data_IF_820768791666
#
_entry.id   IF_820768791666
#
_cell.length_a   1.000
_cell.length_b   1.000
_cell.length_c   1.000
_cell.angle_alpha   90.00
_cell.angle_beta   90.00
_cell.angle_gamma   90.00
#
_symmetry.space_group_name_H-M   'P 1'
#
loop_
_entity.id
_entity.type
_entity.pdbx_description
1 polymer ?
#
# COMPACT_ATOMS: atom_id res chain seq x y z
N UNK A 1 52.69 5.63 66.81
CA UNK A 1 52.04 5.13 65.88
C UNK A 1 52.22 5.92 64.34
N UNK A 2 53.48 5.25 63.56
CA UNK A 2 54.00 5.64 62.45
C UNK A 2 53.22 5.45 61.31
N UNK A 3 52.97 6.54 60.55
CA UNK A 3 51.95 6.73 59.43
C UNK A 3 53.18 6.25 58.35
N UNK A 4 52.62 4.93 57.44
CA UNK A 4 54.16 4.56 56.39
C UNK A 4 53.24 5.56 55.42
N UNK A 5 53.94 6.67 54.49
CA UNK A 5 53.48 6.90 53.14
C UNK A 5 53.69 6.11 52.19
N UNK A 6 53.04 6.07 51.73
CA UNK A 6 52.69 5.16 49.81
C UNK A 6 53.64 6.50 49.23
N UNK A 7 54.57 5.43 48.31
CA UNK A 7 55.14 6.30 47.43
C UNK A 7 54.29 6.47 46.41
N UNK A 8 54.70 8.04 46.03
CA UNK A 8 54.03 8.48 44.80
C UNK A 8 54.18 7.28 43.62
N UNK A 9 53.68 6.71 43.02
CA UNK A 9 53.64 6.55 41.90
C UNK A 9 53.91 7.05 40.77
N UNK A 10 54.95 7.71 40.68
CA UNK A 10 55.17 8.87 39.37
C UNK A 10 54.76 8.38 38.08
N UNK A 11 53.28 8.84 37.72
CA UNK A 11 53.16 8.12 36.16
C UNK A 11 53.88 8.72 35.54
N UNK A 12 54.43 8.28 34.05
CA UNK A 12 54.86 9.01 33.01
C UNK A 12 53.93 9.21 32.28
N UNK A 13 53.93 10.83 31.97
CA UNK A 13 53.17 11.48 31.28
C UNK A 13 53.13 11.19 29.75
N UNK A 14 52.11 11.00 28.84
CA UNK A 14 52.18 10.88 27.36
C UNK A 14 53.42 12.07 27.14
N UNK A 15 53.87 12.04 25.82
CA UNK A 15 54.26 13.09 25.07
C UNK A 15 53.57 13.58 23.80
N UNK A 16 53.99 14.85 23.52
CA UNK A 16 53.25 15.38 22.18
C UNK A 16 52.71 14.59 21.74
N UNK A 17 53.99 13.75 20.82
CA UNK A 17 54.38 13.10 20.03
C UNK A 17 52.83 11.86 19.75
N UNK A 18 52.63 11.02 20.60
CA UNK A 18 52.36 9.91 21.71
C UNK A 18 50.73 9.99 21.38
N UNK A 19 51.03 11.45 22.08
CA UNK A 19 49.16 12.27 21.77
C UNK A 19 48.48 12.43 20.31
N UNK A 20 49.04 13.03 19.34
CA UNK A 20 49.05 12.94 17.97
C UNK A 20 49.18 11.85 17.15
N UNK A 21 49.79 11.00 17.16
CA UNK A 21 49.43 9.77 17.01
C UNK A 21 47.94 9.20 17.42
N UNK A 22 47.77 8.73 18.62
CA UNK A 22 46.73 8.45 19.00
C UNK A 22 45.98 9.22 18.52
N UNK A 23 45.39 10.26 18.24
CA UNK A 23 44.79 10.80 17.65
C UNK A 23 44.01 11.16 16.42
N UNK A 24 45.35 10.91 15.77
CA UNK A 24 45.63 10.22 14.10
C UNK A 24 44.89 9.30 13.78
N UNK A 25 45.14 8.02 14.70
CA UNK A 25 44.73 7.12 14.82
C UNK A 25 43.41 6.87 14.46
N UNK A 26 42.78 7.47 16.02
CA UNK A 26 41.10 7.27 16.50
C UNK A 26 40.30 8.40 15.33
N UNK A 27 40.84 9.37 14.68
CA UNK A 27 40.03 9.73 13.65
C UNK A 27 39.51 9.10 12.48
N UNK A 28 40.77 8.03 12.45
CA UNK A 28 40.80 7.31 10.94
C UNK A 28 39.88 6.30 11.63
N UNK A 29 39.84 5.68 12.82
CA UNK A 29 38.93 4.71 13.12
C UNK A 29 37.62 5.25 13.14
N UNK A 30 36.88 6.53 13.61
CA UNK A 30 36.07 7.22 13.52
C UNK A 30 35.19 6.98 12.19
N UNK A 31 36.48 7.81 11.22
CA UNK A 31 36.27 7.83 9.73
C UNK A 31 35.43 6.51 9.21
N UNK A 32 36.35 5.23 9.44
CA UNK A 32 35.78 3.89 9.22
C UNK A 32 33.99 3.53 9.88
N UNK A 33 33.96 3.90 10.60
CA UNK A 33 33.22 3.23 11.92
C UNK A 33 31.50 3.85 11.38
N UNK A 34 31.77 4.83 10.93
CA UNK A 34 30.87 6.09 10.43
C UNK A 34 30.39 5.53 9.44
N UNK A 35 31.18 5.86 8.17
CA UNK A 35 30.86 5.07 7.63
C UNK A 35 29.82 3.41 7.30
N UNK A 36 30.45 2.35 7.99
CA UNK A 36 29.68 1.42 8.46
C UNK A 36 28.21 1.69 8.87
N UNK A 37 28.20 2.25 9.53
CA UNK A 37 27.30 2.82 10.55
C UNK A 37 26.26 3.51 9.66
N UNK A 38 26.36 4.01 8.16
CA UNK A 38 25.28 5.07 7.49
C UNK A 38 24.88 3.84 7.03
N UNK A 39 25.72 3.05 5.99
CA UNK A 39 25.38 1.75 4.91
C UNK A 39 24.47 1.01 6.17
N UNK A 40 24.84 0.39 6.83
CA UNK A 40 23.81 -0.42 8.02
C UNK A 40 22.73 0.37 8.19
N UNK A 41 22.57 1.65 8.69
CA UNK A 41 21.40 2.51 8.65
C UNK A 41 20.60 2.55 7.10
N UNK A 42 21.07 2.87 6.29
CA UNK A 42 20.31 2.74 4.52
C UNK A 42 19.81 1.26 4.51
N UNK A 43 20.53 0.04 4.90
CA UNK A 43 20.05 -1.09 4.82
C UNK A 43 19.00 -1.27 5.50
N UNK A 44 19.25 -0.75 6.77
CA UNK A 44 18.15 -1.65 7.75
C UNK A 44 16.63 -0.80 7.82
N UNK A 45 16.98 0.78 7.12
CA UNK A 45 15.58 1.42 6.48
C UNK A 45 14.97 0.87 5.27
N UNK A 46 15.90 0.13 4.00
CA UNK A 46 15.58 -0.20 3.09
C UNK A 46 14.48 -1.16 3.41
N UNK A 47 15.16 -2.28 3.90
CA UNK A 47 14.62 -3.33 4.88
C UNK A 47 13.45 -3.20 5.58
N UNK A 48 13.27 -2.06 6.51
CA UNK A 48 11.71 -1.69 6.99
C UNK A 48 11.06 -0.82 6.48
N UNK A 49 10.92 -0.44 5.17
CA UNK A 49 10.27 0.09 4.67
C UNK A 49 9.62 -1.00 3.45
N UNK A 50 10.35 -1.90 3.06
CA UNK A 50 9.81 -2.97 2.22
C UNK A 50 9.32 -3.85 3.03
N UNK A 51 9.42 -3.91 4.20
CA UNK A 51 8.70 -5.02 5.40
C UNK A 51 7.26 -4.18 5.47
N UNK A 52 6.91 -2.99 5.58
CA UNK A 52 5.91 -2.35 5.64
C UNK A 52 5.41 -2.13 4.65
N UNK A 53 5.88 -2.06 3.73
CA UNK A 53 5.25 -1.98 2.32
C UNK A 53 3.79 -3.58 1.78
N UNK A 54 5.09 -4.64 2.33
CA UNK A 54 4.71 -6.04 2.27
C UNK A 54 3.51 -6.07 3.27
N UNK A 55 3.49 -5.63 4.26
CA UNK A 55 2.20 -5.78 5.47
C UNK A 55 0.93 -5.23 5.01
N UNK A 56 1.03 -3.92 4.54
CA UNK A 56 0.19 -3.08 4.14
C UNK A 56 -0.45 -3.59 2.86
N UNK A 57 0.36 -4.29 1.54
CA UNK A 57 -0.62 -4.60 0.60
C UNK A 57 -1.18 -5.91 1.45
N UNK A 58 -0.64 -6.55 1.91
CA UNK A 58 -1.19 -8.61 2.45
C UNK A 58 -2.44 -7.53 3.37
N UNK A 59 -2.55 -6.45 4.52
CA UNK A 59 -3.72 -6.04 4.88
C UNK A 59 -4.62 -5.54 3.87
N UNK A 60 -4.51 -5.23 2.80
CA UNK A 60 -5.07 -4.55 1.87
C UNK A 60 -5.81 -5.97 1.30
N UNK A 61 -5.10 -6.52 0.91
CA UNK A 61 -5.84 -8.07 0.20
C UNK A 61 -6.67 -9.07 1.01
N UNK A 62 -6.28 -8.71 2.50
CA UNK A 62 -6.99 -9.49 3.33
C UNK A 62 -8.55 -8.60 3.53
N UNK A 63 -8.34 -7.69 3.26
CA UNK A 63 -9.84 -6.65 3.09
C UNK A 63 -10.15 -6.85 2.15
N UNK A 64 -9.55 -6.59 0.79
CA UNK A 64 -10.57 -6.96 -0.34
C UNK A 64 -10.91 -8.35 -0.53
N UNK A 65 -10.30 -9.73 0.46
CA UNK A 65 -10.83 -11.09 0.34
C UNK A 65 -11.96 -10.85 1.05
N UNK A 66 -11.79 -10.34 1.84
CA UNK A 66 -13.04 -10.15 3.22
C UNK A 66 -14.33 -9.33 2.48
N UNK A 67 -14.24 -8.25 2.15
CA UNK A 67 -15.13 -7.52 1.48
C UNK A 67 -15.61 -8.23 0.16
N UNK A 68 -14.45 -9.05 -0.28
CA UNK A 68 -15.00 -9.86 -1.82
C UNK A 68 -15.89 -11.47 -1.61
N UNK A 69 -15.58 -11.78 0.01
CA UNK A 69 -16.29 -13.12 0.15
C UNK A 69 -18.07 -12.31 1.04
N UNK A 70 -17.94 -11.63 1.02
CA UNK A 70 -19.10 -10.70 1.62
C UNK A 70 -20.41 -10.29 0.41
N UNK A 71 -19.87 -10.23 -0.66
CA UNK A 71 -19.92 -9.46 -1.94
C UNK A 71 -20.54 -10.87 -2.67
N UNK A 72 -21.78 -10.62 -3.29
CA UNK A 72 -23.09 -11.66 -4.31
C UNK A 72 -22.34 -11.30 -5.55
N UNK A 73 -22.25 -10.16 -5.68
CA UNK A 73 -21.46 -9.97 -7.07
C UNK A 73 -20.42 -8.46 -7.16
N UNK A 74 -19.55 -8.67 -8.56
CA UNK A 74 -18.91 -7.73 -8.76
C UNK A 74 -18.58 -7.48 -10.02
N UNK A 75 -18.48 -5.97 -10.20
CA UNK A 75 -18.28 -5.50 -11.34
C UNK A 75 -16.96 -4.54 -11.75
N UNK A 76 -15.90 -4.91 -12.66
CA UNK A 76 -15.14 -3.75 -12.74
C UNK A 76 -15.36 -2.58 -14.04
N UNK A 77 -14.90 -1.75 -14.11
CA UNK A 77 -14.92 -0.22 -14.68
C UNK A 77 -13.74 0.26 -15.18
N UNK A 78 -13.26 0.33 -16.41
CA UNK A 78 -11.90 0.54 -17.43
C UNK A 78 -11.61 2.26 -15.80
N UNK A 79 -12.72 3.23 -15.89
CA UNK A 79 -12.37 4.07 -15.19
C UNK A 79 -12.83 4.85 -13.93
N UNK A 80 -12.24 5.45 -12.86
CA UNK A 80 -13.12 6.11 -12.17
C UNK A 80 -13.21 7.54 -12.91
N UNK A 81 -14.55 7.85 -13.36
CA UNK A 81 -14.87 9.09 -14.30
C UNK A 81 -16.07 9.71 -13.51
N UNK A 82 -16.46 9.41 -12.50
CA UNK A 82 -17.80 10.10 -11.82
C UNK A 82 -18.59 9.89 -12.47
N UNK A 83 -19.12 9.44 -13.39
CA UNK A 83 -19.78 8.86 -14.31
C UNK A 83 -20.01 7.46 -14.88
N UNK A 84 -20.25 7.17 -14.51
CA UNK A 84 -19.91 5.62 -14.47
C UNK A 84 -21.42 5.20 -15.28
N UNK A 85 -20.84 4.20 -16.54
CA UNK A 85 -21.84 3.78 -17.19
C UNK A 85 -21.60 2.00 -17.67
N UNK A 86 -22.70 1.70 -17.72
CA UNK A 86 -22.77 0.03 -18.13
C UNK A 86 -21.72 0.03 -19.09
N UNK A 87 -21.66 0.87 -20.56
CA UNK A 87 -20.53 0.64 -21.49
C UNK A 87 -19.19 0.81 -20.99
N UNK A 88 -18.90 1.00 -19.97
CA UNK A 88 -17.47 1.28 -19.02
C UNK A 88 -17.24 -0.27 -18.59
N UNK A 89 -18.16 -1.02 -18.34
CA UNK A 89 -17.59 -1.95 -17.90
C UNK A 89 -16.98 -3.00 -19.23
N UNK A 90 -15.66 -3.74 -17.88
CA UNK A 90 -15.13 -4.37 -18.58
C UNK A 90 -15.81 -5.84 -18.46
N UNK A 91 -15.77 -6.71 -19.58
CA UNK A 91 -15.60 -8.35 -19.52
C UNK A 91 -14.21 -9.19 -19.85
N UNK A 92 -14.32 -10.01 -19.50
CA UNK A 92 -13.23 -10.85 -19.99
C UNK A 92 -11.92 -10.57 -20.76
N UNK A 93 -11.03 -11.08 -19.71
CA UNK A 93 -9.65 -10.83 -19.73
C UNK A 93 -9.02 -9.36 -19.84
N UNK A 94 -9.81 -8.19 -19.45
CA UNK A 94 -9.55 -6.92 -19.95
C UNK A 94 -9.12 -6.38 -18.48
N UNK A 95 -8.76 -5.17 -18.21
CA UNK A 95 -8.21 -4.96 -16.83
C UNK A 95 -8.89 -3.12 -16.79
N UNK A 96 -9.03 -2.96 -15.24
CA UNK A 96 -9.83 -1.84 -15.32
C UNK A 96 -9.31 -1.00 -14.09
N UNK A 97 -9.38 0.03 -13.41
CA UNK A 97 -9.05 0.46 -12.48
C UNK A 97 -10.21 0.82 -11.08
N UNK A 98 -10.82 0.58 -11.38
CA UNK A 98 -12.18 0.71 -10.63
C UNK A 98 -13.10 -0.35 -10.41
N UNK A 99 -12.90 -1.43 -9.37
CA UNK A 99 -14.07 -2.57 -8.79
C UNK A 99 -15.02 -1.57 -8.04
N UNK A 100 -16.27 -2.39 -8.16
CA UNK A 100 -17.43 -2.37 -7.44
C UNK A 100 -17.72 -3.78 -6.90
N UNK A 101 -17.83 -3.96 -5.75
CA UNK A 101 -18.78 -5.28 -4.92
C UNK A 101 -19.69 -4.62 -4.86
N UNK A 102 -20.78 -5.60 -4.41
CA UNK A 102 -22.23 -5.70 -4.25
C UNK A 102 -22.85 -6.53 -3.37
N UNK A 103 -23.54 -6.54 -2.68
CA UNK A 103 -24.40 -7.09 -1.79
C UNK A 103 -25.50 -6.86 -1.76
N UNK A 104 -26.20 -8.16 -1.91
CA UNK A 104 -27.77 -8.34 -2.16
C UNK A 104 -28.36 -8.74 -1.36
N UNK A 105 -30.00 -8.57 -1.50
CA UNK A 105 -31.35 -9.46 -0.39
C UNK A 105 -31.41 -10.60 -1.29
N UNK A 106 -31.00 -11.67 -0.41
CA UNK A 106 -31.46 -12.90 -0.71
C UNK A 106 -32.68 -13.66 -0.29
N UNK A 107 -33.79 -13.31 -1.08
CA UNK A 107 -34.95 -13.64 -0.96
C UNK A 107 -36.51 -12.64 -2.21
N UNK A 108 -36.23 -11.66 -2.54
CA UNK A 108 -37.33 -11.02 -3.86
C UNK A 108 -37.09 -11.97 -4.91
N UNK A 109 -37.62 -11.67 -5.74
CA UNK A 109 -37.92 -11.78 -7.15
C UNK A 109 -36.73 -11.00 -8.17
N UNK A 110 -36.51 -9.67 -7.44
CA UNK A 110 -35.35 -8.61 -7.94
C UNK A 110 -34.68 -8.42 -7.73
N UNK A 111 -32.93 -7.91 -8.28
CA UNK A 111 -31.93 -7.99 -7.39
C UNK A 111 -31.94 -6.51 -6.47
N UNK A 112 -32.11 -6.80 -5.37
CA UNK A 112 -32.35 -5.43 -4.27
C UNK A 112 -30.73 -5.73 -3.99
N UNK A 113 -30.13 -4.28 -4.06
CA UNK A 113 -28.38 -3.86 -3.42
C UNK A 113 -28.98 -3.52 -2.07
N UNK A 114 -27.60 -3.85 -1.12
CA UNK A 114 -28.25 -3.82 0.31
C UNK A 114 -26.97 -2.43 0.60
N UNK A 115 -25.36 -3.10 0.14
CA UNK A 115 -24.21 -2.23 0.06
C UNK A 115 -23.36 -2.18 -0.79
N UNK A 116 -23.05 -1.10 -1.01
CA UNK A 116 -21.69 -1.15 -2.30
C UNK A 116 -20.64 -0.85 -1.84
N UNK A 117 -19.49 -1.93 -2.28
CA UNK A 117 -17.89 -1.03 -1.75
C UNK A 117 -17.19 -0.82 -2.55
N UNK A 118 -16.69 0.28 -3.55
CA UNK A 118 -16.14 0.55 -4.04
C UNK A 118 -14.49 0.81 -4.33
N UNK A 119 -13.45 0.43 -5.04
CA UNK A 119 -12.02 0.44 -4.82
C UNK A 119 -11.93 1.11 -6.10
N UNK A 120 -10.95 2.58 -6.13
CA UNK A 120 -10.28 3.07 -7.28
C UNK A 120 -9.00 3.37 -7.05
N UNK A 121 -8.30 3.56 -8.57
CA UNK A 121 -7.33 4.10 -8.50
C UNK A 121 -7.64 5.45 -8.48
N UNK A 122 -7.04 6.62 -7.90
CA UNK A 122 -7.17 8.14 -8.15
C UNK A 122 -5.72 8.44 -8.83
N UNK A 123 -5.30 9.16 -9.81
CA UNK A 123 -4.23 9.45 -10.05
C UNK A 123 -3.80 10.90 -9.37
N UNK A 124 -2.57 11.41 -9.33
CA UNK A 124 -2.16 12.14 -8.37
C UNK A 124 -1.09 13.19 -9.28
N UNK A 125 -1.64 14.55 -9.09
CA UNK A 125 -1.30 15.58 -10.28
C UNK A 125 -0.14 15.50 -10.94
N UNK A 126 0.96 15.18 -9.60
CA UNK A 126 2.10 15.39 -9.72
C UNK A 126 2.96 14.33 -9.97
N UNK A 127 2.88 13.24 -10.54
CA UNK A 127 3.62 12.13 -11.03
C UNK A 127 2.94 10.73 -11.47
N UNK A 128 3.46 9.86 -11.53
CA UNK A 128 3.17 8.86 -12.14
C UNK A 128 2.11 7.86 -11.08
N UNK A 129 1.95 8.29 -9.61
CA UNK A 129 1.77 7.28 -8.86
C UNK A 129 0.01 7.74 -8.38
N UNK A 130 -0.61 6.63 -8.21
CA UNK A 130 -1.96 6.53 -7.75
C UNK A 130 -2.25 6.14 -6.54
N UNK A 131 -3.66 7.15 -5.80
CA UNK A 131 -3.54 6.83 -4.37
C UNK A 131 -5.11 6.10 -4.61
N UNK A 132 -4.99 4.46 -3.99
CA UNK A 132 -6.26 3.25 -3.63
C UNK A 132 -7.28 4.17 -3.06
N UNK A 133 -8.04 4.40 -3.68
CA UNK A 133 -9.27 4.74 -2.33
C UNK A 133 -10.32 3.56 -2.22
N UNK A 134 -10.98 3.82 -1.15
CA UNK A 134 -12.42 2.48 -0.91
C UNK A 134 -13.45 3.69 -0.36
N UNK A 135 -14.36 3.44 -0.83
CA UNK A 135 -15.69 3.70 -0.43
C UNK A 135 -16.70 2.80 -0.38
N UNK A 136 -17.54 3.44 1.09
CA UNK A 136 -18.34 1.95 1.34
C UNK A 136 -19.65 3.15 1.40
N UNK A 137 -20.97 2.52 0.74
CA UNK A 137 -22.37 2.66 0.54
C UNK A 137 -23.38 1.98 1.04
N UNK A 138 -24.06 2.30 2.05
CA UNK A 138 -25.06 1.68 2.82
C UNK A 138 -26.46 1.89 1.61
N UNK A 139 -27.01 1.10 0.37
CA UNK A 139 -28.42 1.64 -0.16
C UNK A 139 -29.71 2.00 0.52
N UNK A 140 -29.84 3.13 0.38
CA UNK A 140 -31.26 3.24 1.10
C UNK A 140 -32.28 2.58 0.93
N UNK A 141 -33.61 1.98 1.50
CA UNK A 141 -34.27 1.21 1.17
C UNK A 141 -35.61 1.93 -0.14
N UNK A 142 -34.85 2.61 -0.62
CA UNK A 142 -35.93 3.41 -1.73
C UNK A 142 -34.94 3.47 -2.83
N UNK A 143 -33.88 3.09 -3.00
CA UNK A 143 -33.07 2.82 -4.29
C UNK A 143 -32.72 1.26 -4.62
N UNK A 144 -33.16 0.54 -3.74
CA UNK A 144 -32.16 -0.74 -3.51
C UNK A 144 -32.41 -1.77 -5.01
N UNK A 145 -33.74 -0.81 -5.68
CA UNK A 145 -34.43 -1.89 -6.95
C UNK A 145 -33.30 -1.17 -8.19
N UNK A 146 -32.28 0.32 -7.85
CA UNK A 146 -31.97 1.02 -9.43
C UNK A 146 -31.24 0.21 -9.97
N UNK A 147 -30.82 0.75 -11.37
CA UNK A 147 -29.91 -0.23 -11.41
C UNK A 147 -28.97 0.39 -11.16
N UNK A 148 -27.33 -0.62 -11.01
CA UNK A 148 -26.23 -0.65 -10.75
C UNK A 148 -25.15 0.81 -10.49
N UNK A 149 -25.01 1.13 -11.76
CA UNK A 149 -24.98 2.72 -12.36
C UNK A 149 -25.19 3.77 -11.76
N UNK A 150 -26.73 3.66 -11.53
CA UNK A 150 -27.47 4.90 -11.09
C UNK A 150 -26.66 4.79 -9.44
N UNK A 151 -26.80 3.84 -8.91
CA UNK A 151 -26.22 3.49 -7.53
C UNK A 151 -24.84 3.43 -7.41
N UNK A 152 -23.69 3.20 -7.98
CA UNK A 152 -22.42 3.62 -7.95
C UNK A 152 -21.97 5.16 -8.34
N UNK A 153 -23.12 6.05 -9.04
CA UNK A 153 -22.54 7.12 -9.32
C UNK A 153 -23.80 8.08 -8.16
N UNK A 154 -24.35 7.83 -7.24
CA UNK A 154 -24.72 7.97 -6.16
C UNK A 154 -23.86 7.98 -4.73
N UNK A 155 -23.26 6.67 -4.81
CA UNK A 155 -22.65 6.22 -3.84
C UNK A 155 -21.26 7.19 -3.76
N UNK A 156 -20.76 7.36 -4.85
CA UNK A 156 -19.15 7.73 -5.13
C UNK A 156 -19.98 9.45 -5.05
N UNK A 157 -20.72 10.04 -5.09
CA UNK A 157 -20.97 11.49 -5.39
C UNK A 157 -21.68 11.77 -3.28
N UNK A 158 -22.02 10.78 -2.46
CA UNK A 158 -22.58 10.50 -1.05
C UNK A 158 -21.46 9.91 -0.20
N UNK A 159 -20.27 9.35 -0.47
CA UNK A 159 -19.78 8.39 0.09
C UNK A 159 -18.17 9.34 1.00
N UNK A 160 -17.87 8.69 1.91
CA UNK A 160 -16.55 9.62 2.59
C UNK A 160 -15.23 8.56 2.03
N UNK A 161 -15.08 9.00 0.82
CA UNK A 161 -13.66 8.18 0.42
C UNK A 161 -12.75 8.11 1.35
N UNK A 162 -12.45 7.07 1.69
CA UNK A 162 -10.94 6.20 2.56
C UNK A 162 -9.78 6.20 1.82
N UNK A 163 -8.55 7.15 2.35
CA UNK A 163 -7.10 6.62 1.44
C UNK A 163 -6.99 5.36 1.89
N UNK A 164 -6.79 4.21 1.04
CA UNK A 164 -6.10 2.96 1.68
C UNK A 164 -5.18 2.98 1.42
N UNK A 165 -4.49 3.09 0.00
CA UNK A 165 -2.71 2.69 -0.06
C UNK A 165 -2.68 4.06 -1.25
N UNK A 166 -1.24 5.05 -0.36
CA UNK A 166 -0.90 6.18 -1.13
C UNK A 166 0.25 5.76 -2.51
N UNK A 167 0.79 6.42 -2.79
CA UNK A 167 1.94 5.74 -3.96
C UNK A 167 1.89 4.97 -4.78
N UNK A 168 0.77 4.35 -5.07
CA UNK A 168 0.90 3.69 -6.03
C UNK A 168 1.47 3.29 -7.46
N UNK A 169 2.60 2.72 -8.02
CA UNK A 169 2.82 3.02 -9.75
C UNK A 169 2.33 1.49 -9.75
N UNK A 170 1.35 1.66 -11.24
CA UNK A 170 0.86 0.72 -11.56
C UNK A 170 1.93 -0.07 -12.76
N UNK A 171 2.26 -1.48 -12.37
CA UNK A 171 2.98 -2.65 -13.60
C UNK A 171 2.26 -2.36 -14.51
N UNK A 172 3.04 -1.91 -16.00
CA UNK A 172 2.46 -2.06 -17.18
C UNK A 172 1.89 -0.93 -17.60
N UNK A 173 0.79 -1.27 -18.90
CA UNK A 173 -0.33 -0.33 -19.51
C UNK A 173 -1.54 -1.29 -19.17
N UNK A 174 -1.84 -1.99 -18.08
CA UNK A 174 -3.17 -2.56 -17.47
C UNK A 174 -3.38 -1.99 -16.46
N UNK A 175 -5.22 -2.02 -16.29
CA UNK A 175 -5.31 -1.49 -15.19
C UNK A 175 -5.31 -2.31 -13.73
N UNK A 176 -5.22 -1.67 -12.82
CA UNK A 176 -5.10 -2.46 -11.13
C UNK A 176 -6.03 -3.92 -11.14
N UNK A 177 -7.31 -3.77 -11.67
CA UNK A 177 -8.01 -5.25 -11.67
C UNK A 177 -7.85 -5.61 -12.58
N UNK A 178 -8.50 -6.84 -13.01
CA UNK A 178 -8.53 -7.57 -14.06
C UNK A 178 -9.72 -8.74 -13.59
N UNK A 179 -10.29 -8.65 -15.34
CA UNK A 179 -11.71 -9.69 -14.64
C UNK A 179 -10.95 -10.74 -15.43
N UNK A 180 -11.02 -12.17 -14.63
CA UNK A 180 -9.97 -13.14 -15.03
C UNK A 180 -10.92 -14.35 -15.91
N UNK A 181 -12.51 -14.57 -15.88
CA UNK A 181 -13.45 -15.43 -15.71
C UNK A 181 -14.60 -14.87 -15.75
N UNK A 182 -15.27 -13.67 -16.74
CA UNK A 182 -16.73 -13.05 -17.10
C UNK A 182 -17.36 -12.40 -16.07
N UNK A 183 -16.76 -11.99 -15.20
CA UNK A 183 -17.43 -11.37 -13.62
C UNK A 183 -17.74 -12.70 -12.67
N UNK A 184 -16.92 -13.64 -12.64
CA UNK A 184 -16.89 -14.61 -11.56
C UNK A 184 -15.35 -14.60 -10.65
N UNK A 185 -13.86 -14.09 -11.57
CA UNK A 185 -13.01 -13.78 -11.34
C UNK A 185 -12.18 -12.94 -11.23
N UNK A 186 -11.34 -12.33 -10.30
CA UNK A 186 -10.81 -11.17 -10.20
C UNK A 186 -9.36 -10.85 -9.70
N UNK A 187 -8.34 -10.56 -10.48
CA UNK A 187 -7.15 -10.37 -9.96
C UNK A 187 -6.58 -9.31 -9.93
N UNK A 188 -6.24 -9.00 -8.31
CA UNK A 188 -5.24 -7.21 -8.71
C UNK A 188 -3.41 -7.40 -8.81
N UNK A 189 -3.80 -6.57 -10.11
CA UNK A 189 -2.19 -6.74 -10.52
C UNK A 189 -1.61 -5.71 -9.89
N UNK A 190 -0.45 -6.45 -9.36
CA UNK A 190 0.43 -5.36 -9.44
C UNK A 190 0.65 -4.29 -9.45
N UNK A 191 1.13 -3.65 -7.48
CA UNK A 191 1.64 -2.37 -6.97
C UNK A 191 2.79 -2.42 -6.94
N UNK A 192 3.32 -0.96 -7.55
CA UNK A 192 4.84 -0.66 -7.12
C UNK A 192 4.47 0.43 -5.86
N UNK A 193 4.84 -0.11 -4.49
CA UNK A 193 4.33 1.52 -3.85
C UNK A 193 5.63 2.08 -3.96
N UNK A 194 5.90 3.08 -3.71
CA UNK A 194 6.92 4.56 -3.85
C UNK A 194 6.68 4.73 -2.59
N UNK A 195 8.08 4.79 -2.12
CA UNK A 195 8.18 5.22 -0.61
C UNK A 195 8.91 7.12 -1.25
N UNK A 196 8.62 7.85 -0.23
CA UNK A 196 9.28 9.26 -0.32
C UNK A 196 10.49 8.53 -0.23
N UNK A 197 11.02 10.28 -1.42
CA UNK A 197 12.60 9.65 -1.95
C UNK A 197 13.71 9.58 -0.80
N UNK A 198 14.71 8.47 -0.35
CA UNK A 198 15.37 8.26 -0.37
C UNK A 198 16.06 6.50 -0.33
N UNK A 199 16.33 6.49 -1.62
CA UNK A 199 16.91 5.18 -1.79
C UNK A 199 16.34 3.58 -1.93
N UNK A 200 16.21 3.12 -3.25
CA UNK A 200 15.68 1.94 -4.00
C UNK A 200 14.42 0.87 -3.53
N UNK A 201 14.51 -0.04 -3.86
CA UNK A 201 13.93 -0.76 -5.51
C UNK A 201 12.28 -1.20 -5.35
N UNK A 202 11.69 -1.07 -6.12
CA UNK A 202 10.34 -1.40 -6.44
C UNK A 202 10.65 -2.93 -6.17
N UNK A 203 9.66 -3.39 -5.41
CA UNK A 203 9.49 -4.75 -5.61
C UNK A 203 7.62 -5.39 -5.94
N UNK A 204 7.53 -6.14 -6.81
CA UNK A 204 6.38 -6.46 -7.36
C UNK A 204 5.52 -7.44 -6.73
N UNK A 205 4.33 -7.91 -6.41
CA UNK A 205 3.10 -8.25 -5.92
C UNK A 205 1.99 -9.04 -6.37
N UNK A 206 1.80 -10.40 -6.80
CA UNK A 206 0.73 -10.67 -7.85
C UNK A 206 -0.22 -11.66 -6.83
N UNK A 207 -1.63 -11.50 -6.98
CA UNK A 207 -2.29 -12.17 -6.14
C UNK A 207 -3.63 -12.46 -6.88
N UNK A 208 -4.28 -13.42 -6.94
CA UNK A 208 -5.47 -13.61 -7.22
C UNK A 208 -6.06 -14.22 -6.10
N UNK A 209 -7.72 -13.73 -6.21
CA UNK A 209 -8.70 -13.75 -5.43
C UNK A 209 -9.88 -14.72 -6.18
N UNK A 210 -10.44 -15.83 -5.43
CA UNK A 210 -11.34 -16.76 -6.42
C UNK A 210 -12.90 -16.62 -5.37
N UNK A 211 -13.66 -15.47 -6.11
CA UNK A 211 -15.30 -15.39 -5.15
C UNK A 211 -15.99 -16.58 -5.99
N UNK A 212 -16.42 -17.26 -5.09
CA UNK A 212 -17.83 -18.23 -5.65
C UNK A 212 -19.03 -17.32 -5.29
N UNK A 213 -19.86 -17.66 -6.55
CA UNK A 213 -20.89 -17.12 -6.59
C UNK A 213 -21.79 -18.60 -6.73
#
# INVERSE_FOLDING_TARGET
MQMRRQPYQTGKGFTLAEVLIAVTIFAIVIAISSQFFIDSYATLYKSQTALEANRSSRNFLDVLAEDGMEADSFVIYKDYSGNVKKSLRITNGNSGDFLVLAETELGTLETEYIKLIGYYAQKREVDEYYDVLIFEYDVPSSLKTEPLETLVNKAVSASNNRLLFAQVKRIGSEGMFINVDSGNIFTFHGIRVRFPEQAQPSKILHTTINVRS
#
